data_IF_367224305758
#
_entry.id   IF_367224305758
#
_cell.length_a   1.000
_cell.length_b   1.000
_cell.length_c   1.000
_cell.angle_alpha   90.00
_cell.angle_beta   90.00
_cell.angle_gamma   90.00
#
_symmetry.space_group_name_H-M   'P 1'
#
loop_
_entity.id
_entity.type
_entity.pdbx_description
1 polymer ?
#
# COMPACT_ATOMS: atom_id res chain seq x y z
N UNK A 1 -71.35 -58.64 35.70
CA UNK A 1 -70.00 -58.95 36.21
C UNK A 1 -68.83 -58.90 34.85
N UNK A 2 -68.00 -58.28 34.88
CA UNK A 2 -67.19 -57.78 33.89
C UNK A 2 -65.92 -56.86 34.04
N UNK A 3 -65.00 -57.25 34.63
CA UNK A 3 -64.07 -57.08 35.13
C UNK A 3 -63.33 -56.04 33.87
N UNK A 4 -63.42 -54.56 34.81
CA UNK A 4 -62.51 -53.66 33.46
C UNK A 4 -61.05 -53.66 33.77
N UNK A 5 -60.19 -53.86 32.96
CA UNK A 5 -58.73 -54.23 33.19
C UNK A 5 -58.40 -52.42 32.81
N UNK A 6 -57.46 -52.10 33.55
CA UNK A 6 -57.26 -50.57 33.60
C UNK A 6 -55.56 -50.62 32.87
N UNK A 7 -55.23 -50.21 31.74
CA UNK A 7 -54.11 -50.63 31.08
C UNK A 7 -53.64 -48.48 31.10
N UNK A 8 -52.73 -48.90 31.93
CA UNK A 8 -51.74 -47.06 32.45
C UNK A 8 -50.81 -47.22 31.77
N UNK A 9 -51.06 -46.80 30.09
CA UNK A 9 -49.69 -46.38 29.24
C UNK A 9 -49.33 -44.71 29.78
N UNK A 10 -48.27 -44.47 30.08
CA UNK A 10 -47.11 -43.60 31.17
C UNK A 10 -47.01 -42.81 29.39
N UNK A 11 -47.40 -41.65 28.88
CA UNK A 11 -47.26 -40.95 28.01
C UNK A 11 -46.05 -39.92 28.62
N UNK A 12 -44.71 -40.63 28.24
CA UNK A 12 -43.94 -39.43 28.45
C UNK A 12 -43.48 -38.57 27.48
N UNK A 13 -43.99 -37.48 27.63
CA UNK A 13 -43.84 -36.32 27.01
C UNK A 13 -41.96 -35.72 27.24
N UNK A 14 -41.74 -36.15 25.89
CA UNK A 14 -40.12 -35.48 25.82
C UNK A 14 -40.24 -34.36 24.80
N UNK A 15 -40.54 -33.33 25.97
CA UNK A 15 -39.77 -31.65 25.39
C UNK A 15 -38.77 -31.77 24.53
N UNK A 16 -38.55 -31.69 23.28
CA UNK A 16 -37.55 -31.38 22.11
C UNK A 16 -37.29 -30.17 22.24
N UNK A 17 -36.86 -29.51 22.81
CA UNK A 17 -36.23 -27.88 22.95
C UNK A 17 -35.57 -27.91 21.37
N UNK A 18 -35.58 -27.54 20.28
CA UNK A 18 -34.73 -27.52 19.07
C UNK A 18 -34.84 -26.04 19.41
N UNK A 19 -33.33 -26.14 19.76
CA UNK A 19 -32.25 -25.21 19.55
C UNK A 19 -32.05 -25.11 17.99
N UNK A 20 -32.57 -23.78 17.67
CA UNK A 20 -32.07 -23.69 16.32
C UNK A 20 -31.17 -22.15 16.57
N UNK A 21 -30.29 -22.35 15.85
CA UNK A 21 -28.94 -21.58 15.83
C UNK A 21 -29.65 -20.49 15.14
N UNK A 22 -29.86 -19.56 15.82
CA UNK A 22 -29.59 -18.21 15.03
C UNK A 22 -28.60 -17.50 14.36
N UNK A 23 -28.41 -18.38 13.10
CA UNK A 23 -27.90 -17.56 12.20
C UNK A 23 -27.54 -16.04 12.34
N UNK A 24 -26.70 -15.69 12.69
CA UNK A 24 -27.28 -14.15 12.46
C UNK A 24 -26.23 -13.52 10.91
N UNK A 25 -27.51 -13.48 10.03
CA UNK A 25 -27.07 -13.41 8.74
C UNK A 25 -26.81 -11.77 8.82
N UNK A 26 -24.88 -12.04 8.96
CA UNK A 26 -24.64 -10.50 8.58
C UNK A 26 -24.45 -9.94 7.05
N UNK A 27 -25.56 -9.65 6.62
CA UNK A 27 -25.83 -9.43 5.83
C UNK A 27 -25.06 -7.80 4.47
N UNK A 28 -23.76 -8.37 3.70
CA UNK A 28 -23.15 -7.58 2.91
C UNK A 28 -24.00 -6.68 2.40
N UNK A 29 -23.23 -5.17 2.56
CA UNK A 29 -24.06 -4.37 1.78
C UNK A 29 -24.32 -4.18 0.59
N UNK A 30 -25.46 -4.10 0.19
CA UNK A 30 -25.47 -4.19 -1.50
C UNK A 30 -24.03 -3.63 -2.63
N UNK A 31 -23.69 -4.64 -3.73
CA UNK A 31 -22.51 -3.65 -4.73
C UNK A 31 -22.74 -2.20 -4.91
N UNK A 32 -24.30 -2.10 -4.92
CA UNK A 32 -24.67 -0.52 -4.99
C UNK A 32 -24.41 0.58 -4.12
N UNK A 33 -24.75 0.11 -2.96
CA UNK A 33 -24.28 0.93 -2.02
C UNK A 33 -22.97 1.17 -2.05
N UNK A 34 -22.05 -0.15 -2.18
CA UNK A 34 -20.63 0.03 -2.02
C UNK A 34 -19.95 0.97 -3.32
N UNK A 35 -20.47 1.13 -4.30
CA UNK A 35 -20.32 1.93 -5.32
C UNK A 35 -20.69 3.27 -4.63
N UNK A 36 -21.86 3.44 -3.81
CA UNK A 36 -22.29 5.08 -3.36
C UNK A 36 -21.51 5.73 -2.63
N UNK A 37 -20.68 4.63 -1.73
CA UNK A 37 -19.67 4.55 -0.03
C UNK A 37 -18.54 5.10 -1.13
N UNK A 38 -17.81 4.61 -2.08
CA UNK A 38 -16.97 4.42 -2.81
C UNK A 38 -16.82 5.74 -3.41
N UNK A 39 -17.67 6.43 -4.02
CA UNK A 39 -17.45 7.90 -4.83
C UNK A 39 -17.93 8.73 -3.84
N UNK A 40 -18.63 8.53 -2.44
CA UNK A 40 -18.79 9.83 -1.63
C UNK A 40 -17.37 9.73 -0.88
N UNK A 41 -16.97 8.58 -0.42
CA UNK A 41 -15.62 8.36 -0.10
C UNK A 41 -14.44 9.30 -0.83
N UNK A 42 -14.30 9.29 -1.73
CA UNK A 42 -13.19 10.00 -2.46
C UNK A 42 -13.65 11.22 -2.71
N UNK A 43 -15.12 11.47 -2.57
CA UNK A 43 -15.54 12.87 -3.47
C UNK A 43 -15.33 14.07 -1.75
N UNK A 44 -15.19 13.43 -0.90
CA UNK A 44 -15.16 13.58 0.84
C UNK A 44 -13.48 14.07 0.75
N UNK A 45 -12.88 12.89 0.05
CA UNK A 45 -11.56 13.44 -0.31
C UNK A 45 -11.05 14.44 -0.98
N UNK A 46 -11.70 14.56 -2.07
CA UNK A 46 -11.48 15.59 -2.87
C UNK A 46 -11.83 16.83 -2.34
N UNK A 47 -12.65 17.35 -1.47
CA UNK A 47 -13.64 18.20 -1.55
C UNK A 47 -12.68 18.75 0.18
N UNK A 48 -11.41 17.85 0.79
CA UNK A 48 -11.10 18.27 2.48
C UNK A 48 -12.00 17.93 3.40
N UNK A 49 -13.15 16.95 3.20
CA UNK A 49 -13.91 16.79 3.98
C UNK A 49 -13.47 15.89 5.42
N UNK A 50 -12.69 16.13 6.23
CA UNK A 50 -12.21 15.39 7.10
C UNK A 50 -13.69 14.74 7.73
N UNK A 51 -14.32 14.85 8.09
CA UNK A 51 -15.40 14.32 9.04
C UNK A 51 -16.02 13.23 8.04
N UNK A 52 -16.45 13.71 6.71
CA UNK A 52 -16.80 12.84 5.91
C UNK A 52 -16.42 12.06 5.57
N UNK A 53 -15.38 11.92 5.76
CA UNK A 53 -14.14 10.88 5.11
C UNK A 53 -14.05 9.68 6.45
N UNK A 54 -13.85 10.58 7.41
CA UNK A 54 -14.02 9.58 9.04
C UNK A 54 -15.13 8.42 8.87
N UNK A 55 -16.41 9.26 8.61
CA UNK A 55 -17.51 8.45 8.73
C UNK A 55 -17.40 6.75 8.18
N UNK A 56 -16.49 6.90 6.84
CA UNK A 56 -16.28 5.77 5.79
C UNK A 56 -15.31 5.09 6.29
N UNK A 57 -14.71 5.75 7.23
CA UNK A 57 -13.03 5.29 7.34
C UNK A 57 -13.25 4.58 9.17
N UNK A 58 -14.20 4.76 9.77
CA UNK A 58 -14.70 4.23 11.21
C UNK A 58 -15.23 3.23 11.44
N UNK A 59 -15.47 2.56 10.07
CA UNK A 59 -16.36 1.09 10.17
C UNK A 59 -15.65 0.54 10.11
N UNK A 60 -16.08 -0.64 11.21
CA UNK A 60 -15.13 -2.25 11.43
C UNK A 60 -15.24 -3.38 10.27
N UNK A 61 -13.70 -3.14 9.55
CA UNK A 61 -13.33 -4.35 8.68
C UNK A 61 -13.54 -3.38 6.87
N UNK A 62 -13.70 -2.20 7.37
CA UNK A 62 -13.98 -1.77 5.59
C UNK A 62 -12.41 -1.30 5.31
N UNK A 63 -13.05 -1.84 3.93
CA UNK A 63 -11.61 -1.80 2.49
C UNK A 63 -11.69 -0.35 2.06
N UNK A 64 -12.61 0.65 2.25
CA UNK A 64 -13.13 1.59 1.58
C UNK A 64 -12.02 2.79 1.20
N UNK A 65 -10.97 2.80 2.04
CA UNK A 65 -9.92 3.74 1.67
C UNK A 65 -8.66 3.26 0.80
N UNK A 66 -9.27 1.87 0.18
CA UNK A 66 -8.65 1.61 -0.69
C UNK A 66 -9.39 1.59 -2.21
N UNK A 67 -10.57 2.19 -2.11
CA UNK A 67 -11.29 2.00 -3.18
C UNK A 67 -10.70 3.52 -4.28
N UNK A 68 -11.12 2.78 -5.67
CA UNK A 68 -10.99 3.30 -6.92
C UNK A 68 -11.64 3.82 -7.53
N UNK A 69 -11.57 5.01 -7.92
CA UNK A 69 -12.39 6.07 -9.11
C UNK A 69 -12.62 5.20 -10.26
N UNK A 70 -14.21 5.14 -10.64
CA UNK A 70 -14.53 4.15 -11.86
C UNK A 70 -14.16 4.41 -12.69
N UNK A 71 -13.54 5.80 -13.12
CA UNK A 71 -13.32 6.39 -14.54
C UNK A 71 -11.36 6.21 -14.74
N UNK A 72 -11.17 7.05 -13.49
CA UNK A 72 -9.47 7.38 -13.82
C UNK A 72 -9.22 5.74 -13.00
N UNK A 73 -9.08 5.23 -12.02
CA UNK A 73 -8.57 4.25 -11.04
C UNK A 73 -8.08 4.95 -10.14
N UNK A 74 -7.85 6.23 -9.94
CA UNK A 74 -7.60 6.81 -8.94
C UNK A 74 -8.09 6.12 -7.65
N UNK A 75 -6.82 6.00 -6.30
CA UNK A 75 -7.14 6.29 -5.22
C UNK A 75 -7.07 7.57 -4.64
N UNK A 76 -7.39 7.66 -3.02
CA UNK A 76 -7.28 8.47 -2.06
C UNK A 76 -5.79 9.05 -1.82
N UNK A 77 -5.23 7.95 -2.28
CA UNK A 77 -3.76 8.43 -2.34
C UNK A 77 -3.22 9.45 -3.50
N UNK A 78 -3.99 8.77 -4.84
CA UNK A 78 -3.52 9.79 -5.88
C UNK A 78 -4.09 11.24 -5.70
N UNK A 79 -5.10 10.97 -5.45
CA UNK A 79 -5.59 12.42 -5.13
C UNK A 79 -5.17 13.95 -4.12
N UNK A 80 -4.70 13.24 -2.85
CA UNK A 80 -3.69 13.80 -2.10
C UNK A 80 -2.56 14.26 -2.35
N UNK A 81 -2.21 13.25 -2.98
CA UNK A 81 -0.56 13.39 -4.11
C UNK A 81 -0.57 14.39 -4.75
N UNK A 82 -1.20 14.47 -5.81
CA UNK A 82 -1.60 15.08 -7.10
C UNK A 82 -1.63 17.23 -6.06
N UNK A 83 -2.50 17.13 -4.81
CA UNK A 83 -2.11 18.22 -4.20
C UNK A 83 -1.09 18.70 -3.49
N UNK A 84 -0.94 17.85 -3.37
CA UNK A 84 0.82 17.48 -2.06
C UNK A 84 0.56 17.78 -0.70
N UNK A 85 -0.63 16.94 -0.25
CA UNK A 85 -1.44 17.49 0.98
C UNK A 85 -0.50 16.25 2.13
N UNK A 86 0.44 16.81 2.42
CA UNK A 86 1.35 15.67 3.46
C UNK A 86 0.36 15.58 4.98
N UNK A 87 -0.58 16.20 5.23
CA UNK A 87 -1.31 15.62 6.07
C UNK A 87 -2.49 14.62 6.02
N UNK A 88 -3.16 14.86 4.80
CA UNK A 88 -3.97 13.87 4.37
C UNK A 88 -3.13 12.31 4.07
N UNK A 89 -1.96 13.14 3.31
CA UNK A 89 -1.41 11.24 2.51
C UNK A 89 -0.69 11.11 4.33
N UNK A 90 0.05 11.39 4.96
CA UNK A 90 -0.04 10.36 6.14
C UNK A 90 -1.38 10.03 7.08
N UNK A 91 -2.65 10.54 7.12
CA UNK A 91 -3.90 10.38 7.96
C UNK A 91 -4.62 9.03 6.81
N UNK A 92 -4.24 8.89 5.61
CA UNK A 92 -4.47 7.28 4.81
C UNK A 92 -3.65 6.75 4.46
N UNK A 93 -2.04 7.31 4.32
CA UNK A 93 -1.37 5.76 4.93
C UNK A 93 -1.64 5.27 6.43
N UNK A 94 -2.27 5.83 7.51
CA UNK A 94 -2.06 5.47 8.85
C UNK A 94 -3.34 4.63 8.67
N UNK A 95 -4.35 4.91 8.05
CA UNK A 95 -5.86 4.15 8.22
C UNK A 95 -5.66 2.69 7.11
N UNK A 96 -4.77 2.47 6.35
CA UNK A 96 -4.21 1.13 5.94
C UNK A 96 -4.41 1.77 4.26
N UNK A 97 -4.66 3.08 3.61
CA UNK A 97 -4.36 2.76 2.58
C UNK A 97 -2.73 2.26 1.89
N UNK A 98 -3.24 1.09 0.82
CA UNK A 98 -1.94 0.53 0.10
C UNK A 98 -1.14 1.68 -0.77
N UNK A 99 0.16 1.96 -0.70
CA UNK A 99 0.76 2.75 -1.39
C UNK A 99 1.01 1.88 -2.77
N UNK A 100 0.73 0.81 -3.07
CA UNK A 100 1.24 0.14 -4.39
C UNK A 100 -0.28 0.27 -5.45
N UNK A 101 -1.29 0.32 -4.63
CA UNK A 101 -2.29 1.10 -5.78
C UNK A 101 -2.41 1.23 -6.75
N UNK A 102 -2.15 1.05 -8.31
CA UNK A 102 -2.02 1.74 -9.50
C UNK A 102 -3.55 2.63 -10.09
N UNK A 103 -3.32 3.49 -10.81
CA UNK A 103 -4.52 4.27 -11.61
C UNK A 103 -4.89 3.04 -12.93
N UNK A 104 -5.84 3.57 -14.02
CA UNK A 104 -6.06 2.62 -15.12
C UNK A 104 -4.80 2.66 -15.81
N UNK A 105 -3.38 3.84 -15.59
CA UNK A 105 -2.56 3.81 -16.42
C UNK A 105 -1.43 3.50 -15.79
N UNK A 106 -1.43 2.54 -14.95
CA UNK A 106 -0.19 1.75 -14.00
C UNK A 106 0.72 2.56 -13.44
N UNK A 107 -0.02 3.96 -13.05
CA UNK A 107 1.02 4.72 -12.43
C UNK A 107 0.49 4.55 -10.54
N UNK A 108 1.56 4.32 -10.31
CA UNK A 108 1.54 4.35 -8.77
C UNK A 108 1.52 5.88 -7.97
N UNK A 109 1.22 5.73 -6.62
CA UNK A 109 1.23 6.46 -5.69
C UNK A 109 2.45 7.00 -5.87
N UNK A 110 3.78 6.63 -6.00
CA UNK A 110 5.22 6.84 -5.98
C UNK A 110 5.86 7.21 -7.29
N UNK A 111 5.20 6.58 -7.98
CA UNK A 111 5.34 6.93 -9.51
C UNK A 111 4.67 8.58 -9.64
N UNK A 112 3.49 8.72 -9.11
CA UNK A 112 2.76 10.28 -9.26
C UNK A 112 3.80 11.25 -8.39
N UNK A 113 3.96 10.63 -7.29
CA UNK A 113 5.06 11.85 -6.75
C UNK A 113 6.07 12.23 -7.00
N UNK A 114 6.74 11.01 -8.12
CA UNK A 114 7.83 11.35 -8.27
C UNK A 114 7.51 12.25 -10.01
N UNK A 115 6.99 11.76 -10.47
CA UNK A 115 6.39 13.12 -11.71
C UNK A 115 6.25 14.67 -11.43
N UNK A 116 5.38 14.80 -10.12
CA UNK A 116 5.11 15.68 -9.30
C UNK A 116 6.54 16.30 -8.73
N UNK A 117 7.64 15.95 -8.34
CA UNK A 117 8.92 16.40 -7.51
C UNK A 117 8.56 16.28 -6.42
N UNK A 118 7.22 15.82 -5.82
CA UNK A 118 7.30 15.50 -4.14
C UNK A 118 7.75 14.54 -3.61
N UNK A 119 8.90 15.38 -3.21
CA UNK A 119 10.13 14.18 -2.25
C UNK A 119 9.44 13.65 -1.11
N UNK A 120 8.90 14.73 -0.29
CA UNK A 120 8.07 14.51 0.90
C UNK A 120 7.43 13.38 0.81
N UNK A 121 6.14 13.29 -0.27
CA UNK A 121 5.14 12.26 -0.47
C UNK A 121 6.26 11.09 -0.91
N UNK A 122 6.97 10.98 -1.54
CA UNK A 122 8.08 9.87 -1.68
C UNK A 122 8.61 9.28 -0.73
N UNK A 123 9.25 10.24 0.13
CA UNK A 123 9.80 9.77 1.13
C UNK A 123 8.75 8.98 2.44
N UNK A 124 7.63 9.46 2.39
CA UNK A 124 5.94 9.00 2.95
C UNK A 124 5.42 7.50 2.29
N UNK A 125 5.99 7.47 1.09
CA UNK A 125 5.42 6.26 0.75
C UNK A 125 6.24 4.64 1.04
N UNK A 126 7.98 5.40 0.69
CA UNK A 126 8.70 4.53 0.88
C UNK A 126 8.85 3.90 1.76
N UNK A 127 8.79 4.87 2.80
CA UNK A 127 8.60 4.10 4.71
C UNK A 127 7.12 3.31 4.49
N UNK A 128 6.29 3.67 4.20
CA UNK A 128 4.81 2.77 3.89
C UNK A 128 5.12 2.05 2.77
N UNK A 129 6.18 1.59 3.03
CA UNK A 129 6.41 0.04 1.74
C UNK A 129 6.10 0.05 0.56
N UNK A 130 5.65 0.68 -0.09
CA UNK A 130 5.94 1.24 -1.31
C UNK A 130 6.84 0.64 -2.34
N UNK A 131 6.30 -0.29 -3.04
CA UNK A 131 7.55 -1.10 -3.78
C UNK A 131 8.15 -0.27 -5.03
N UNK A 132 9.46 -0.18 -4.86
CA UNK A 132 9.68 1.00 -5.80
C UNK A 132 10.31 0.66 -7.03
N UNK A 133 10.35 -0.67 -7.55
CA UNK A 133 10.24 -0.94 -8.93
C UNK A 133 9.50 -1.80 -9.24
N UNK A 134 8.06 -0.90 -8.74
CA UNK A 134 6.87 -1.21 -9.41
C UNK A 134 6.67 -0.57 -10.58
N UNK A 135 6.41 -1.24 -12.11
CA UNK A 135 6.23 -0.30 -12.88
C UNK A 135 4.81 -0.15 -13.40
N UNK A 136 4.93 0.91 -14.59
CA UNK A 136 3.43 1.27 -14.94
C UNK A 136 3.26 0.55 -16.57
N UNK A 137 2.25 1.04 -17.02
CA UNK A 137 2.11 0.82 -18.44
C UNK A 137 2.94 0.56 -19.88
N UNK A 138 3.75 1.03 -19.35
CA UNK A 138 5.44 1.26 -20.25
C UNK A 138 6.21 0.41 -19.70
N UNK A 139 5.79 0.02 -18.57
CA UNK A 139 7.48 -0.90 -17.91
C UNK A 139 8.40 0.39 -17.19
N UNK A 140 7.94 1.54 -17.10
CA UNK A 140 8.49 2.37 -16.55
C UNK A 140 8.55 2.37 -14.76
N UNK A 141 9.41 2.08 -14.23
CA UNK A 141 9.67 2.40 -12.50
C UNK A 141 10.17 4.10 -12.51
N UNK A 142 9.32 4.37 -11.26
CA UNK A 142 9.64 5.64 -10.65
C UNK A 142 11.07 6.08 -10.75
N UNK A 143 12.02 5.42 -10.51
CA UNK A 143 13.57 6.27 -11.10
C UNK A 143 14.11 6.63 -12.04
N UNK A 144 13.52 5.55 -13.72
CA UNK A 144 13.19 5.86 -14.68
C UNK A 144 12.32 7.03 -14.78
N UNK A 145 11.49 7.54 -14.55
CA UNK A 145 10.73 8.80 -14.66
C UNK A 145 11.28 10.36 -13.46
N UNK A 146 12.15 9.58 -12.91
CA UNK A 146 13.09 10.58 -11.96
C UNK A 146 14.30 10.87 -12.62
N UNK A 147 14.98 9.92 -13.61
CA UNK A 147 15.74 10.15 -14.06
C UNK A 147 15.52 11.25 -15.61
N UNK A 148 13.85 10.88 -15.92
CA UNK A 148 14.05 11.40 -17.59
C UNK A 148 13.17 13.16 -16.90
N UNK A 149 13.09 13.17 -15.86
CA UNK A 149 12.11 14.62 -15.31
C UNK A 149 13.81 15.34 -15.13
N UNK A 150 14.94 14.97 -14.63
CA UNK A 150 16.45 15.26 -14.54
C UNK A 150 16.01 15.62 -12.87
N UNK A 151 15.42 14.79 -11.82
CA UNK A 151 15.16 15.15 -10.75
C UNK A 151 16.32 14.14 -9.66
N UNK A 152 17.26 15.01 -9.63
CA UNK A 152 18.54 14.38 -8.93
C UNK A 152 18.15 13.74 -7.29
N UNK A 153 17.42 14.90 -6.81
CA UNK A 153 17.01 14.76 -5.44
C UNK A 153 15.90 13.45 -5.03
N UNK A 154 14.96 13.36 -6.21
CA UNK A 154 14.16 12.17 -6.28
C UNK A 154 14.87 10.88 -6.82
N UNK A 155 15.48 10.77 -7.25
CA UNK A 155 17.39 9.89 -7.61
C UNK A 155 17.74 9.31 -6.64
N UNK A 156 17.89 10.21 -6.19
CA UNK A 156 18.42 9.89 -4.62
C UNK A 156 17.96 9.14 -3.93
N UNK A 157 16.81 10.11 -3.37
CA UNK A 157 16.11 9.40 -2.43
C UNK A 157 15.19 7.74 -2.74
N UNK A 158 15.04 7.47 -4.19
CA UNK A 158 14.81 6.68 -5.05
C UNK A 158 15.70 5.70 -4.62
N UNK A 159 16.95 5.54 -5.11
CA UNK A 159 17.79 4.70 -5.22
C UNK A 159 18.30 4.63 -3.55
N UNK A 160 18.32 5.77 -2.28
CA UNK A 160 18.19 4.87 -1.32
C UNK A 160 17.14 4.27 -0.73
N UNK A 161 16.27 4.12 -1.17
CA UNK A 161 15.12 3.31 -1.31
C UNK A 161 15.11 1.76 -1.64
N UNK A 162 16.75 1.54 -2.62
CA UNK A 162 16.64 0.13 -3.05
C UNK A 162 15.78 0.40 -4.79
N UNK A 163 15.53 1.15 -5.27
CA UNK A 163 15.47 1.09 -6.49
C UNK A 163 16.46 0.81 -7.36
N UNK A 164 16.47 -0.54 -8.24
CA UNK A 164 17.08 -1.03 -9.18
C UNK A 164 17.13 -0.02 -10.42
N UNK A 165 18.60 0.85 -11.56
CA UNK A 165 18.62 1.65 -12.00
C UNK A 165 18.73 0.67 -12.91
N UNK A 166 18.99 -0.47 -13.30
CA UNK A 166 19.08 -1.62 -14.42
C UNK A 166 17.93 -2.23 -14.75
N UNK A 167 17.38 -2.04 -14.02
CA UNK A 167 15.37 -2.35 -14.44
C UNK A 167 15.07 -1.17 -15.87
N UNK A 168 15.15 -2.18 -17.08
CA UNK A 168 14.48 -1.95 -17.84
C UNK A 168 13.18 -1.47 -18.20
N UNK A 169 12.26 -0.89 -19.30
CA UNK A 169 10.98 -0.24 -19.63
C UNK A 169 10.86 -1.16 -20.56
N UNK A 170 9.78 -1.03 -20.78
CA UNK A 170 9.07 -2.59 -22.01
C UNK A 170 8.88 -1.60 -23.13
N UNK A 171 9.18 -0.28 -23.24
CA UNK A 171 8.68 0.71 -24.27
C UNK A 171 9.99 0.96 -25.35
N UNK A 172 11.40 1.24 -24.80
CA UNK A 172 12.17 1.63 -25.32
C UNK A 172 13.70 0.30 -25.17
N UNK A 173 13.13 0.06 -23.92
CA UNK A 173 14.19 -1.39 -23.48
C UNK A 173 15.14 -0.68 -22.75
N UNK A 174 15.21 0.22 -21.92
CA UNK A 174 16.18 1.66 -21.75
C UNK A 174 15.74 1.25 -19.86
N UNK A 175 17.04 1.40 -19.39
CA UNK A 175 17.15 1.13 -17.70
C UNK A 175 16.99 3.14 -17.58
N UNK A 176 17.20 3.27 -16.27
CA UNK A 176 17.06 4.63 -15.95
C UNK A 176 18.88 4.97 -15.68
N UNK A 177 19.87 4.07 -16.08
CA UNK A 177 21.44 4.42 -16.37
C UNK A 177 21.11 4.40 -17.56
N UNK A 178 20.40 3.91 -18.89
CA UNK A 178 20.70 4.31 -19.81
C UNK A 178 20.41 5.42 -20.36
N UNK A 179 18.84 5.89 -19.89
CA UNK A 179 19.17 7.43 -19.87
C UNK A 179 19.57 8.39 -19.55
N UNK A 180 19.77 8.02 -18.23
CA UNK A 180 20.92 9.15 -17.68
C UNK A 180 22.15 9.33 -18.88
N UNK A 181 22.61 8.52 -19.56
CA UNK A 181 24.18 8.23 -19.86
C UNK A 181 23.79 8.89 -21.66
N UNK A 182 22.24 8.55 -21.51
CA UNK A 182 21.80 9.31 -23.12
C UNK A 182 21.61 11.02 -22.97
N UNK A 183 21.16 11.28 -21.77
CA UNK A 183 20.92 12.71 -21.70
C UNK A 183 22.41 13.31 -21.59
N UNK A 184 22.43 13.94 -22.53
CA UNK A 184 24.42 15.14 -22.02
C UNK A 184 23.87 16.31 -21.13
N UNK A 185 22.61 16.34 -20.81
CA UNK A 185 22.49 17.17 -19.25
C UNK A 185 22.43 17.01 -18.26
N UNK A 186 22.20 15.54 -18.31
CA UNK A 186 22.11 14.65 -16.61
C UNK A 186 23.21 14.10 -16.02
N UNK A 187 24.32 14.79 -16.36
CA UNK A 187 26.34 13.65 -15.68
C UNK A 187 25.87 13.98 -14.46
N UNK A 188 25.43 15.48 -13.77
CA UNK A 188 24.93 14.87 -12.19
C UNK A 188 24.30 13.39 -11.94
N UNK A 189 23.52 13.18 -12.60
CA UNK A 189 22.50 11.90 -12.18
C UNK A 189 23.23 10.55 -12.60
N UNK A 190 23.89 10.80 -13.43
CA UNK A 190 24.84 9.61 -14.11
C UNK A 190 26.02 9.01 -12.63
N UNK A 191 26.29 10.58 -12.35
CA UNK A 191 27.21 10.15 -10.94
C UNK A 191 27.06 9.64 -10.16
N UNK A 192 25.53 10.28 -9.82
CA UNK A 192 24.55 9.67 -8.71
C UNK A 192 24.69 8.11 -8.88
N UNK A 193 23.87 7.82 -9.68
CA UNK A 193 23.88 6.46 -10.29
C UNK A 193 25.00 5.86 -10.25
N UNK A 194 26.45 6.26 -10.69
CA UNK A 194 27.20 5.21 -10.55
C UNK A 194 28.20 4.77 -9.13
N UNK A 195 28.03 6.17 -8.67
CA UNK A 195 28.54 5.92 -6.90
C UNK A 195 27.54 5.38 -5.58
N UNK A 196 26.23 5.56 -6.29
CA UNK A 196 25.14 4.28 -5.46
C UNK A 196 25.45 2.97 -5.27
N UNK A 197 26.62 2.08 -5.73
CA UNK A 197 27.19 0.91 -5.21
C UNK A 197 28.32 0.87 -4.85
N UNK A 198 28.89 1.93 -4.54
CA UNK A 198 30.25 1.97 -4.55
C UNK A 198 30.84 2.51 -2.66
N UNK A 199 29.23 3.59 -1.93
CA UNK A 199 29.17 3.79 -1.14
C UNK A 199 29.06 3.27 0.22
N UNK A 200 28.48 2.03 0.41
CA UNK A 200 28.07 0.89 0.82
C UNK A 200 29.95 -0.07 1.41
N UNK A 201 30.62 0.37 2.70
CA UNK A 201 31.16 -0.84 2.79
C UNK A 201 29.99 -1.20 3.45
N UNK A 202 30.11 -2.58 3.22
CA UNK A 202 29.72 -3.43 4.45
C UNK A 202 29.98 -3.52 5.59
N UNK A 203 29.64 -2.58 6.72
CA UNK A 203 30.06 -3.19 7.99
C UNK A 203 29.60 -4.48 8.45
N UNK A 204 31.05 -5.47 7.89
CA UNK A 204 30.25 -6.65 8.79
C UNK A 204 30.27 -6.40 10.02
N UNK A 205 29.36 -6.68 10.89
CA UNK A 205 28.85 -7.27 12.29
C UNK A 205 30.39 -7.36 12.88
N UNK A 206 30.70 -6.13 13.49
CA UNK A 206 32.38 -6.93 14.35
C UNK A 206 32.11 -8.42 15.02
N UNK A 207 32.70 -8.93 14.69
CA UNK A 207 33.04 -10.03 15.24
C UNK A 207 33.53 -10.04 16.67
N UNK A 208 32.72 -9.95 18.05
CA UNK A 208 33.21 -10.10 19.20
C UNK A 208 33.71 -11.39 19.53
N UNK A 209 35.26 -10.41 19.33
CA UNK A 209 36.18 -11.72 19.86
C UNK A 209 35.89 -11.87 21.36
N UNK A 210 35.61 -13.03 21.68
CA UNK A 210 35.45 -13.66 22.84
C UNK A 210 36.15 -14.66 23.79
N UNK A 211 37.51 -14.17 22.92
CA UNK A 211 38.27 -14.84 23.22
C UNK A 211 39.33 -14.64 25.01
N UNK A 212 38.76 -13.22 25.08
CA UNK A 212 39.03 -12.85 26.99
C UNK A 212 38.31 -13.63 28.01
N UNK A 213 37.03 -14.40 27.39
CA UNK A 213 36.06 -14.35 28.54
C UNK A 213 36.04 -15.56 29.34
N UNK A 214 36.94 -16.37 29.84
CA UNK A 214 37.52 -17.38 30.19
C UNK A 214 38.84 -17.76 31.37
N UNK A 215 39.17 -16.79 31.28
CA UNK A 215 40.73 -17.12 32.47
C UNK A 215 39.93 -16.84 34.20
N UNK A 216 40.21 -18.02 34.61
CA UNK A 216 39.89 -17.87 35.99
C UNK A 216 41.38 -17.49 36.76
N UNK A 217 41.68 -16.14 37.74
CA UNK A 217 42.42 -16.24 38.92
C UNK A 217 43.10 -17.10 39.47
N UNK A 218 44.04 -17.50 39.71
CA UNK A 218 44.36 -18.63 40.54
C UNK A 218 44.09 -17.88 42.33
#
# INVERSE_FOLDING_TARGET
MGRVSLNKKLILAIFAISLTPIATVISAPSAQAQFSDSYNFLKAVRERKGEEAEKFLSEPGTVIVNTRDSTTGETALHIVITRRDSTWLGYLLQKGANPNLADKKGTTPLMLSTQLGYIDGIDWLVRKKAQVDQTNRSGETALILAVQLRNSEAVRVLLKAGANPDKKDSRAGYSARDYAKQDGRATAIVSIIENHGKTAPAKKPAELDFSGIGEKPD
#
